data_IF_920297150995
#
_entry.id   IF_920297150995
#
_cell.length_a   1.000
_cell.length_b   1.000
_cell.length_c   1.000
_cell.angle_alpha   90.00
_cell.angle_beta   90.00
_cell.angle_gamma   90.00
#
_symmetry.space_group_name_H-M   'P 1'
#
loop_
_entity.id
_entity.type
_entity.pdbx_description
1 polymer ?
#
# COMPACT_ATOMS: atom_id res chain seq x y z
N UNK A 1 -5.03 11.71 -0.53
CA UNK A 1 -3.68 11.17 -1.49
C UNK A 1 -4.76 9.62 -2.01
N UNK A 2 -4.89 9.75 -3.45
CA UNK A 2 -5.17 8.13 -3.91
C UNK A 2 -3.69 7.63 -3.98
N UNK A 3 -4.03 6.26 -3.58
CA UNK A 3 -2.79 5.15 -3.64
C UNK A 3 -2.94 4.15 -4.41
N UNK A 4 -2.02 3.68 -5.11
CA UNK A 4 -1.87 3.05 -5.93
C UNK A 4 -1.21 1.80 -5.22
N UNK A 5 -1.26 0.60 -6.29
CA UNK A 5 -1.23 -0.54 -5.77
C UNK A 5 0.25 -0.88 -5.35
N UNK A 6 1.21 -0.31 -5.89
CA UNK A 6 2.88 -0.36 -5.82
C UNK A 6 3.03 -0.50 -4.11
N UNK A 7 2.19 0.46 -3.36
CA UNK A 7 2.72 0.99 -2.23
C UNK A 7 1.87 -0.06 -1.48
N UNK A 8 0.62 -0.63 -1.36
CA UNK A 8 0.64 -1.47 -1.02
C UNK A 8 0.95 -2.86 -0.95
N UNK A 9 1.33 -3.01 -2.26
CA UNK A 9 2.06 -4.36 -2.37
C UNK A 9 3.56 -4.37 -1.54
N UNK A 10 4.52 -2.85 -1.82
CA UNK A 10 5.60 -3.11 -0.88
C UNK A 10 5.20 -3.29 0.49
N UNK A 11 3.72 -2.79 1.42
CA UNK A 11 3.93 -3.01 2.70
C UNK A 11 3.78 -4.49 2.91
N UNK A 12 2.90 -5.48 1.62
CA UNK A 12 2.39 -6.65 2.76
C UNK A 12 3.49 -7.65 2.15
N UNK A 13 4.80 -7.40 0.73
CA UNK A 13 6.09 -8.06 1.05
C UNK A 13 6.95 -8.42 1.59
N UNK A 14 7.41 -9.47 1.86
CA UNK A 14 8.39 -9.71 3.29
C UNK A 14 9.77 -8.86 3.08
N UNK A 15 9.87 -8.40 1.58
CA UNK A 15 11.40 -8.03 1.34
C UNK A 15 10.76 -6.84 -0.12
N UNK A 16 10.28 -5.64 0.00
CA UNK A 16 10.35 -4.66 -1.37
C UNK A 16 11.17 -3.47 -0.92
N UNK A 17 12.13 -2.84 -1.68
CA UNK A 17 12.73 -1.65 -1.49
C UNK A 17 11.74 -0.67 -1.54
N UNK A 18 10.81 -0.53 -1.77
CA UNK A 18 9.50 0.57 -1.59
C UNK A 18 9.07 0.42 -0.14
N UNK A 19 9.07 -0.77 0.68
CA UNK A 19 8.92 -0.89 2.45
C UNK A 19 9.01 0.42 3.03
N UNK A 20 10.16 0.40 3.20
CA UNK A 20 10.29 1.83 4.10
C UNK A 20 9.67 2.94 4.13
N UNK A 21 9.10 3.25 2.65
CA UNK A 21 8.48 4.48 2.07
C UNK A 21 6.70 4.61 2.36
N UNK A 22 6.43 2.86 1.94
CA UNK A 22 5.22 2.44 2.10
C UNK A 22 4.57 2.53 3.96
N UNK A 23 5.97 1.86 4.97
CA UNK A 23 5.27 1.94 5.81
C UNK A 23 5.50 3.63 6.67
N UNK A 24 6.27 4.23 6.22
CA UNK A 24 6.22 5.79 6.47
C UNK A 24 4.53 6.66 5.91
N UNK A 25 3.79 6.30 4.56
CA UNK A 25 2.98 6.65 3.87
C UNK A 25 1.43 6.26 4.79
N UNK A 26 2.05 4.61 5.47
CA UNK A 26 0.79 4.06 6.05
C UNK A 26 0.67 4.54 7.19
N UNK A 27 1.80 5.01 8.44
CA UNK A 27 2.01 5.72 9.33
C UNK A 27 1.47 6.70 9.92
N UNK A 28 1.26 7.68 8.65
CA UNK A 28 0.94 9.07 8.74
C UNK A 28 -0.41 8.76 8.51
N UNK A 29 -1.08 8.04 7.70
CA UNK A 29 -2.64 7.66 7.37
C UNK A 29 -3.27 6.93 8.87
N UNK A 30 -2.66 6.13 9.85
CA UNK A 30 -3.02 5.41 10.80
C UNK A 30 -2.78 6.48 12.02
N UNK A 31 -1.95 7.72 12.18
CA UNK A 31 -2.08 9.00 12.81
C UNK A 31 -2.54 9.99 12.58
N UNK A 32 -3.76 9.90 11.34
CA UNK A 32 -5.05 10.50 10.93
C UNK A 32 -4.44 11.87 10.77
N UNK A 33 -2.64 12.00 10.06
CA UNK A 33 -2.17 13.20 9.65
C UNK A 33 -2.03 13.04 7.95
N UNK A 34 -2.61 12.21 7.55
CA UNK A 34 -2.58 11.89 6.02
C UNK A 34 -4.33 11.41 5.72
N UNK A 35 -5.28 11.09 4.61
CA UNK A 35 -6.25 10.92 4.48
C UNK A 35 -5.95 10.11 3.21
N UNK A 36 -6.06 8.75 3.00
CA UNK A 36 -5.65 7.69 2.36
C UNK A 36 -7.29 7.59 1.23
N UNK A 37 -7.11 7.02 0.49
CA UNK A 37 -7.87 6.75 -0.59
C UNK A 37 -8.16 5.69 -1.66
N UNK A 38 -8.19 4.50 -2.05
CA UNK A 38 -7.83 3.44 -2.65
C UNK A 38 -8.87 3.00 -3.50
N UNK A 39 -8.45 2.60 -4.95
CA UNK A 39 -9.28 2.36 -5.93
C UNK A 39 -10.05 0.74 -5.75
N UNK A 40 -11.24 0.35 -6.05
CA UNK A 40 -11.32 -1.21 -5.84
C UNK A 40 -9.99 -1.69 -6.68
N UNK A 41 -9.97 -1.75 -7.90
CA UNK A 41 -9.43 -2.40 -8.81
C UNK A 41 -7.75 -2.94 -7.83
N UNK A 42 -7.11 -1.95 -7.27
CA UNK A 42 -6.19 -2.00 -6.13
C UNK A 42 -6.29 -3.56 -5.44
N UNK A 43 -7.62 -3.79 -5.01
CA UNK A 43 -7.68 -4.57 -4.00
C UNK A 43 -7.77 -6.03 -4.62
N UNK A 44 -8.22 -6.05 -6.46
CA UNK A 44 -8.01 -6.96 -6.90
C UNK A 44 -6.76 -7.16 -7.56
N UNK A 45 -5.63 -6.24 -7.89
CA UNK A 45 -4.45 -6.26 -8.23
C UNK A 45 -3.34 -7.40 -6.87
N UNK A 46 -3.84 -6.44 -5.63
CA UNK A 46 -3.45 -7.11 -4.57
C UNK A 46 -3.65 -8.99 -4.61
N UNK A 47 -4.79 -8.87 -4.72
CA UNK A 47 -5.42 -10.28 -4.74
C UNK A 47 -4.72 -11.14 -6.04
N UNK A 48 -4.69 -11.09 -7.09
CA UNK A 48 -3.80 -11.69 -8.01
C UNK A 48 -2.45 -11.33 -7.62
N UNK A 49 -1.61 -10.91 -7.38
CA UNK A 49 -0.03 -10.48 -7.29
C UNK A 49 0.10 -11.04 -6.01
N UNK A 50 -0.63 -11.63 -5.38
CA UNK A 50 0.14 -11.68 -3.61
C UNK A 50 -0.01 -13.38 -3.47
N UNK A 51 -1.40 -13.88 -4.05
CA UNK A 51 -1.55 -15.11 -4.68
C UNK A 51 -0.03 -15.90 -5.00
N UNK A 52 0.45 -15.16 -5.40
CA UNK A 52 1.85 -16.07 -5.98
C UNK A 52 3.20 -16.47 -5.09
#
# INVERSE_FOLDING_TARGET
MLVETDVMLAHVKESDWLKPYAEQILSLAEKGVLKLYVSRELVHELYYVAKK
#
